data_IF_042902916146
#
_entry.id   IF_042902916146
#
_cell.length_a   1.000
_cell.length_b   1.000
_cell.length_c   1.000
_cell.angle_alpha   90.00
_cell.angle_beta   90.00
_cell.angle_gamma   90.00
#
_symmetry.space_group_name_H-M   'P 1'
#
loop_
_entity.id
_entity.type
_entity.pdbx_description
1 polymer ?
#
# COMPACT_ATOMS: atom_id res chain seq x y z
N UNK A 1 26.03 -74.41 -27.33
CA UNK A 1 24.64 -73.78 -27.69
C UNK A 1 23.99 -73.48 -26.44
N UNK A 2 23.97 -71.83 -25.54
CA UNK A 2 23.14 -71.83 -24.71
C UNK A 2 22.06 -71.20 -25.13
N UNK A 3 20.67 -71.37 -25.29
CA UNK A 3 19.32 -70.41 -25.60
C UNK A 3 19.56 -69.59 -24.45
N UNK A 4 19.21 -68.08 -24.55
CA UNK A 4 18.89 -67.25 -24.08
C UNK A 4 17.63 -66.60 -24.46
N UNK A 5 16.73 -66.86 -23.48
CA UNK A 5 15.01 -66.19 -23.32
C UNK A 5 15.06 -65.23 -22.40
N UNK A 6 14.70 -64.04 -23.51
CA UNK A 6 14.29 -62.91 -23.17
C UNK A 6 12.68 -62.73 -22.72
N UNK A 7 12.51 -62.82 -21.15
CA UNK A 7 11.19 -62.56 -20.78
C UNK A 7 10.78 -60.28 -20.98
N UNK A 8 9.65 -60.19 -21.81
CA UNK A 8 9.19 -59.18 -22.11
C UNK A 8 8.15 -58.77 -21.08
N UNK A 9 8.60 -58.00 -20.08
CA UNK A 9 7.30 -57.69 -18.82
C UNK A 9 6.09 -56.08 -19.50
N UNK A 10 5.27 -56.33 -19.67
CA UNK A 10 3.80 -55.41 -20.50
C UNK A 10 3.99 -54.65 -19.21
N UNK A 11 4.28 -53.57 -18.52
CA UNK A 11 4.36 -52.78 -17.70
C UNK A 11 2.98 -52.14 -18.25
N UNK A 12 1.80 -52.25 -18.12
CA UNK A 12 0.26 -51.44 -18.17
C UNK A 12 0.72 -49.96 -17.81
N UNK A 13 1.18 -48.93 -18.23
CA UNK A 13 0.97 -47.43 -17.92
C UNK A 13 -0.63 -47.30 -17.62
N UNK A 14 -0.58 -47.12 -16.21
CA UNK A 14 -2.54 -46.28 -15.83
C UNK A 14 -1.76 -44.91 -16.12
N UNK A 15 -2.67 -44.39 -17.27
CA UNK A 15 -2.71 -43.13 -18.02
C UNK A 15 -3.89 -42.24 -16.75
N UNK A 16 -3.34 -41.56 -15.51
CA UNK A 16 -4.21 -40.88 -14.42
C UNK A 16 -4.68 -39.54 -15.79
N UNK A 17 -5.39 -39.31 -16.19
CA UNK A 17 -6.00 -37.79 -16.62
C UNK A 17 -6.36 -37.13 -15.60
N UNK A 18 -5.78 -36.31 -15.11
CA UNK A 18 -6.04 -35.56 -14.05
C UNK A 18 -6.72 -34.48 -14.89
N UNK A 19 -8.48 -34.96 -14.50
CA UNK A 19 -9.77 -33.71 -14.95
C UNK A 19 -9.12 -32.26 -14.45
N UNK A 20 -8.61 -31.90 -15.41
CA UNK A 20 -8.42 -30.34 -14.86
C UNK A 20 -9.81 -29.58 -14.99
N UNK A 21 -10.38 -29.36 -13.97
CA UNK A 21 -11.99 -29.18 -13.49
C UNK A 21 -11.22 -27.66 -13.47
N UNK A 22 -11.31 -26.80 -13.84
CA UNK A 22 -10.51 -25.55 -14.60
C UNK A 22 -12.21 -24.75 -13.66
N UNK A 23 -12.22 -24.38 -12.42
CA UNK A 23 -12.80 -23.85 -11.75
C UNK A 23 -12.99 -22.13 -12.45
N UNK A 24 -13.81 -21.51 -12.59
CA UNK A 24 -13.76 -20.45 -13.23
C UNK A 24 -13.09 -19.62 -12.17
N UNK A 25 -12.46 -18.62 -12.44
CA UNK A 25 -11.25 -17.62 -11.47
C UNK A 25 -12.47 -16.57 -10.65
N UNK A 26 -12.83 -17.09 -9.10
CA UNK A 26 -13.14 -16.18 -8.18
C UNK A 26 -13.51 -14.67 -8.30
N UNK A 27 -13.90 -14.12 -8.98
CA UNK A 27 -13.82 -12.62 -9.12
C UNK A 27 -14.15 -11.88 -7.43
N UNK A 28 -13.25 -11.62 -7.06
CA UNK A 28 -13.72 -10.91 -5.81
C UNK A 28 -14.32 -9.75 -5.69
N UNK A 29 -15.46 -9.58 -5.16
CA UNK A 29 -16.00 -8.24 -5.27
C UNK A 29 -15.39 -7.08 -4.78
N UNK A 30 -15.33 -6.07 -5.15
CA UNK A 30 -14.46 -5.33 -4.97
C UNK A 30 -15.36 -3.43 -5.64
N UNK A 31 -14.73 -2.66 -5.12
CA UNK A 31 -15.40 -1.14 -5.50
C UNK A 31 -14.24 -0.48 -5.47
N UNK A 32 -13.53 0.11 -6.82
CA UNK A 32 -12.50 0.68 -6.79
C UNK A 32 -12.82 2.00 -7.33
N UNK A 33 -11.78 2.95 -6.48
CA UNK A 33 -12.02 4.57 -6.75
C UNK A 33 -10.72 5.17 -7.39
N UNK A 34 -10.33 5.54 -8.84
CA UNK A 34 -9.24 6.09 -8.86
C UNK A 34 -9.11 7.18 -9.67
N UNK A 35 -8.17 8.06 -9.56
CA UNK A 35 -7.84 8.96 -10.70
C UNK A 35 -6.62 9.68 -10.74
N UNK A 36 -6.35 10.38 -11.66
CA UNK A 36 -4.92 11.14 -11.77
C UNK A 36 -5.24 12.39 -11.94
N UNK A 37 -4.99 13.37 -11.28
CA UNK A 37 -5.17 14.68 -12.03
C UNK A 37 -4.19 15.92 -10.69
N UNK A 38 -4.62 17.18 -10.99
CA UNK A 38 -4.10 18.08 -9.78
C UNK A 38 -4.94 17.84 -8.72
N UNK A 39 -4.58 18.59 -7.63
CA UNK A 39 -5.33 18.56 -6.58
C UNK A 39 -7.12 18.71 -6.32
N UNK A 40 -7.70 19.21 -7.12
CA UNK A 40 -9.04 19.35 -7.65
C UNK A 40 -9.60 18.24 -8.42
N UNK A 41 -8.52 17.73 -9.14
CA UNK A 41 -9.51 16.64 -9.68
C UNK A 41 -9.25 15.57 -9.11
N UNK A 42 -8.28 14.84 -8.18
CA UNK A 42 -8.05 13.57 -7.69
C UNK A 42 -9.18 13.99 -6.40
N UNK A 43 -9.58 14.76 -5.81
CA UNK A 43 -10.26 14.87 -4.58
C UNK A 43 -11.59 14.61 -4.45
N UNK A 44 -12.29 15.03 -5.47
CA UNK A 44 -13.73 14.03 -5.88
C UNK A 44 -13.59 12.53 -5.39
N UNK A 45 -12.72 11.74 -6.33
CA UNK A 45 -12.61 10.57 -5.99
C UNK A 45 -11.80 9.78 -4.57
N UNK A 46 -11.21 10.65 -4.24
CA UNK A 46 -10.41 10.53 -2.48
C UNK A 46 -12.19 11.31 -1.58
N UNK A 47 -12.45 11.81 -1.90
CA UNK A 47 -14.32 12.08 -1.22
C UNK A 47 -15.36 10.76 -1.99
N UNK A 48 -15.70 10.36 -3.37
CA UNK A 48 -16.06 9.34 -2.98
C UNK A 48 -15.51 7.88 -2.34
N UNK A 49 -14.21 8.18 -2.03
CA UNK A 49 -13.79 6.95 -1.50
C UNK A 49 -13.98 7.03 0.45
N UNK A 50 -13.77 8.28 0.67
CA UNK A 50 -13.75 8.38 2.13
C UNK A 50 -15.74 7.86 2.30
N UNK A 51 -16.21 8.41 1.72
CA UNK A 51 -17.52 7.90 1.88
C UNK A 51 -17.87 5.91 1.61
N UNK A 52 -16.79 5.56 1.17
CA UNK A 52 -17.12 4.12 1.15
C UNK A 52 -16.25 3.70 2.34
N UNK A 53 -15.33 4.24 2.44
CA UNK A 53 -14.66 3.83 3.71
C UNK A 53 -15.44 4.07 4.84
N UNK A 54 -16.06 5.03 5.11
CA UNK A 54 -16.94 5.80 6.48
C UNK A 54 -16.83 6.60 6.79
N UNK A 55 -18.15 7.28 7.27
CA UNK A 55 -18.20 8.38 8.45
C UNK A 55 -18.28 7.85 9.98
N UNK A 56 -17.90 8.68 11.01
CA UNK A 56 -17.20 9.97 10.64
C UNK A 56 -15.84 9.59 10.59
N UNK A 57 -14.70 10.34 10.27
CA UNK A 57 -13.17 10.34 10.33
C UNK A 57 -12.98 9.74 12.23
N UNK A 58 -12.09 9.16 12.12
CA UNK A 58 -12.38 8.89 14.09
C UNK A 58 -10.45 9.09 14.60
N UNK A 59 -10.68 9.82 15.05
CA UNK A 59 -8.81 10.42 15.88
C UNK A 59 -8.93 9.99 17.25
N UNK A 60 -9.91 8.90 17.55
CA UNK A 60 -9.49 8.64 19.00
C UNK A 60 -9.82 7.09 18.83
N UNK A 61 -9.19 6.26 20.15
CA UNK A 61 -9.56 4.75 20.07
C UNK A 61 -11.12 4.39 20.31
N UNK A 62 -11.93 3.19 20.70
CA UNK A 62 -12.36 2.62 20.80
C UNK A 62 -14.03 2.83 19.53
N UNK A 63 -13.84 3.75 18.52
CA UNK A 63 -14.76 3.71 17.31
C UNK A 63 -15.39 2.70 16.61
N UNK A 64 -16.30 2.05 16.25
CA UNK A 64 -17.47 0.98 15.92
C UNK A 64 -17.47 1.23 14.75
N UNK A 65 -17.26 2.10 14.00
CA UNK A 65 -17.86 2.09 12.78
C UNK A 65 -16.82 3.76 12.23
N UNK A 66 -16.58 4.45 11.05
CA UNK A 66 -16.65 5.13 10.38
C UNK A 66 -14.75 5.17 9.39
N UNK A 67 -14.13 6.05 9.23
CA UNK A 67 -12.89 6.16 9.30
C UNK A 67 -11.44 6.50 9.17
N UNK A 68 -10.11 5.98 9.41
CA UNK A 68 -9.24 6.71 9.63
C UNK A 68 -8.67 7.30 8.54
N UNK A 69 -7.48 8.07 8.73
CA UNK A 69 -7.03 8.92 7.57
C UNK A 69 -5.62 8.99 8.28
N UNK A 70 -4.40 8.93 7.59
CA UNK A 70 -2.89 9.09 8.16
C UNK A 70 -2.38 10.15 7.23
N UNK A 71 -2.35 11.52 7.40
CA UNK A 71 -1.66 12.11 6.30
C UNK A 71 -0.17 13.27 6.74
N UNK A 72 0.39 11.80 7.45
CA UNK A 72 1.88 12.55 8.14
C UNK A 72 1.66 14.24 8.79
N UNK A 73 1.56 15.18 8.16
CA UNK A 73 1.61 16.22 8.74
C UNK A 73 1.68 16.67 10.52
N UNK A 74 0.87 15.64 11.32
CA UNK A 74 1.18 15.74 12.70
C UNK A 74 2.42 14.73 13.18
N UNK A 75 3.38 14.41 12.69
CA UNK A 75 4.54 13.62 12.70
C UNK A 75 5.19 14.13 13.27
N UNK A 76 6.14 14.23 14.33
CA UNK A 76 6.71 15.24 15.33
C UNK A 76 8.10 15.44 14.39
N UNK A 77 8.64 16.69 14.76
CA UNK A 77 9.98 16.91 14.04
C UNK A 77 10.51 16.10 14.09
N UNK A 78 11.17 15.49 15.69
CA UNK A 78 12.26 14.21 15.32
C UNK A 78 12.21 13.27 14.87
N UNK A 79 10.91 13.07 13.71
CA UNK A 79 10.75 11.55 13.16
C UNK A 79 10.68 12.44 11.65
N UNK A 80 11.03 13.41 11.53
CA UNK A 80 10.67 14.10 9.95
C UNK A 80 11.80 14.30 9.40
N UNK A 81 12.53 14.51 8.34
CA UNK A 81 13.71 14.23 7.50
C UNK A 81 14.80 13.23 8.30
N UNK A 82 14.49 12.41 8.64
CA UNK A 82 15.47 11.37 9.22
C UNK A 82 14.66 9.79 8.39
N UNK A 83 15.55 8.88 8.42
CA UNK A 83 15.50 7.83 7.91
C UNK A 83 15.32 6.51 8.99
N UNK A 84 14.01 7.24 9.70
CA UNK A 84 14.06 6.07 10.88
C UNK A 84 12.84 6.34 11.60
N UNK A 85 11.79 6.64 11.11
CA UNK A 85 10.29 6.92 10.79
C UNK A 85 10.27 5.37 11.63
N UNK A 86 9.35 5.39 12.94
CA UNK A 86 9.35 4.33 13.79
C UNK A 86 7.80 3.41 12.76
N UNK A 87 8.07 1.70 12.55
CA UNK A 87 7.06 1.34 11.63
C UNK A 87 5.61 0.74 12.30
N UNK A 88 5.90 1.23 13.58
CA UNK A 88 4.75 0.85 14.19
C UNK A 88 3.89 2.66 15.43
N UNK A 89 4.34 3.75 14.57
CA UNK A 89 4.42 4.94 15.28
C UNK A 89 2.70 4.79 15.29
N UNK A 90 1.83 4.78 14.15
CA UNK A 90 0.26 4.61 14.19
C UNK A 90 -0.14 3.22 14.75
N UNK A 91 -0.01 2.72 15.14
CA UNK A 91 -0.03 1.91 15.69
C UNK A 91 0.03 0.96 17.68
N UNK A 92 0.28 2.25 18.12
CA UNK A 92 0.88 2.50 19.84
C UNK A 92 -0.81 1.88 20.86
N UNK A 93 -0.31 1.55 21.50
CA UNK A 93 -0.87 0.79 22.17
C UNK A 93 -1.29 1.16 23.60
N UNK A 94 0.50 2.07 24.53
CA UNK A 94 0.31 2.66 25.62
C UNK A 94 -0.59 3.80 25.99
N UNK A 95 -1.22 3.40 26.68
CA UNK A 95 -2.34 4.46 27.55
C UNK A 95 -1.49 5.85 27.18
N UNK A 96 -0.51 6.26 27.78
CA UNK A 96 0.36 7.32 27.30
C UNK A 96 0.22 8.54 26.63
N UNK A 97 0.11 7.23 25.22
CA UNK A 97 0.25 7.83 24.01
C UNK A 97 -0.78 8.75 23.52
N UNK A 98 -0.57 10.19 22.71
CA UNK A 98 -1.39 10.86 21.91
C UNK A 98 -1.93 9.74 21.22
N UNK A 99 -3.54 10.03 21.22
CA UNK A 99 -4.82 9.20 19.98
C UNK A 99 -4.02 9.80 18.58
N UNK A 100 -3.29 10.49 17.83
CA UNK A 100 -2.78 10.56 16.71
C UNK A 100 -1.87 9.10 16.61
N UNK A 101 -1.38 8.67 17.62
CA UNK A 101 -0.53 7.56 17.68
C UNK A 101 -0.91 6.17 17.56
N UNK A 102 -2.58 6.32 17.83
CA UNK A 102 -3.40 5.27 18.11
C UNK A 102 -4.43 4.96 17.47
N UNK A 103 -3.95 4.90 15.70
CA UNK A 103 -4.86 4.95 14.64
C UNK A 103 -4.69 3.20 13.70
N UNK A 104 -4.24 2.26 14.90
CA UNK A 104 -4.00 0.68 14.42
C UNK A 104 -3.26 0.94 13.12
N UNK A 105 -2.10 1.47 12.05
CA UNK A 105 -1.95 1.08 11.51
C UNK A 105 -0.02 0.87 11.57
N UNK A 106 -0.10 -0.13 10.93
CA UNK A 106 1.75 -0.85 11.37
C UNK A 106 2.48 -1.02 9.78
N UNK A 107 3.67 -0.40 9.96
CA UNK A 107 4.14 -0.61 8.41
C UNK A 107 5.18 -1.78 8.84
N UNK A 108 5.05 -2.92 7.93
CA UNK A 108 5.75 -4.07 7.75
C UNK A 108 7.28 -3.96 7.10
N UNK A 109 8.26 -4.08 7.86
CA UNK A 109 9.39 -3.49 7.44
C UNK A 109 10.50 -4.67 8.02
N UNK A 110 11.54 -5.10 7.01
CA UNK A 110 12.46 -6.46 6.91
C UNK A 110 13.58 -5.75 7.15
N UNK A 111 13.69 -4.09 7.05
CA UNK A 111 14.66 -3.27 7.09
C UNK A 111 14.59 -1.91 7.98
N UNK A 112 15.63 -0.54 7.91
CA UNK A 112 15.39 0.55 8.46
C UNK A 112 14.88 1.54 6.93
N UNK A 113 14.48 2.56 7.34
CA UNK A 113 14.37 3.79 6.31
C UNK A 113 13.25 3.92 5.73
N UNK A 114 12.58 4.21 6.65
CA UNK A 114 11.01 4.55 6.52
C UNK A 114 10.95 5.89 6.72
N UNK A 115 10.70 7.09 5.95
CA UNK A 115 11.11 8.22 6.19
C UNK A 115 9.67 9.55 6.05
N UNK A 116 9.47 9.88 6.68
CA UNK A 116 8.09 11.41 6.79
C UNK A 116 8.96 12.46 6.33
N UNK A 117 8.44 13.20 4.68
CA UNK A 117 9.50 14.16 4.90
C UNK A 117 8.95 15.36 4.47
N UNK A 118 9.34 16.89 4.90
CA UNK A 118 8.65 17.70 4.85
C UNK A 118 9.68 18.99 3.59
N UNK A 119 10.70 18.30 3.27
CA UNK A 119 11.01 19.10 2.38
C UNK A 119 11.04 18.44 0.68
N UNK A 120 10.20 17.88 0.34
CA UNK A 120 9.93 17.24 -0.92
C UNK A 120 10.87 16.08 -1.33
N UNK A 121 11.71 15.68 0.08
CA UNK A 121 13.08 14.78 0.19
C UNK A 121 14.46 15.94 -0.93
N UNK A 122 14.09 16.92 -0.84
CA UNK A 122 15.27 17.56 -1.48
C UNK A 122 16.63 17.75 -0.82
N UNK A 123 16.68 17.22 0.47
CA UNK A 123 17.50 17.14 1.23
C UNK A 123 17.97 15.99 0.94
N UNK A 124 17.59 14.68 0.07
CA UNK A 124 18.30 13.75 0.01
C UNK A 124 18.42 14.26 -1.60
N UNK A 125 17.91 14.59 -2.65
CA UNK A 125 18.56 15.31 -3.65
C UNK A 125 17.77 16.61 -4.20
N UNK A 126 18.68 17.36 -4.42
CA UNK A 126 18.01 18.89 -4.98
C UNK A 126 16.81 18.38 -5.71
N UNK A 127 17.30 17.84 -7.23
CA UNK A 127 15.85 17.54 -8.03
C UNK A 127 15.02 17.31 -7.60
N UNK A 128 14.48 16.54 -6.43
CA UNK A 128 13.35 15.73 -5.96
C UNK A 128 12.21 17.32 -5.30
N UNK A 129 12.89 18.67 -5.36
CA UNK A 129 12.21 19.75 -4.97
C UNK A 129 10.89 20.19 -5.80
N UNK A 130 11.22 19.52 -7.11
CA UNK A 130 10.31 20.29 -8.57
C UNK A 130 9.84 18.85 -8.70
N UNK A 131 9.88 18.02 -8.50
CA UNK A 131 9.12 16.40 -8.54
C UNK A 131 8.38 16.60 -7.37
N UNK A 132 8.64 16.23 -6.46
CA UNK A 132 7.37 15.91 -5.48
C UNK A 132 6.37 16.63 -4.85
N UNK A 133 5.25 16.60 -4.27
CA UNK A 133 4.28 17.80 -4.47
C UNK A 133 3.45 17.24 -3.31
N UNK A 134 3.29 17.48 -1.87
CA UNK A 134 2.37 17.16 -0.70
C UNK A 134 1.24 17.75 -1.25
N UNK A 135 0.12 16.62 -1.41
CA UNK A 135 -1.43 16.89 -1.77
C UNK A 135 -1.83 17.20 -0.23
N UNK A 136 -1.77 16.44 0.86
CA UNK A 136 -1.99 17.35 2.41
C UNK A 136 -1.04 18.07 2.86
N UNK A 137 -0.92 18.75 2.71
CA UNK A 137 -0.35 20.21 3.47
C UNK A 137 1.27 20.51 3.49
N UNK A 138 1.95 19.39 4.02
CA UNK A 138 3.40 19.74 3.79
C UNK A 138 4.22 18.87 3.99
N UNK A 139 3.83 17.11 3.93
CA UNK A 139 4.85 15.97 4.42
C UNK A 139 4.38 15.11 3.23
N UNK A 140 5.46 14.51 3.03
CA UNK A 140 4.72 13.20 2.17
C UNK A 140 5.50 12.15 3.14
N UNK A 141 5.49 10.87 2.49
CA UNK A 141 6.37 9.48 3.28
C UNK A 141 6.56 8.91 1.71
N UNK A 142 7.88 7.81 2.74
CA UNK A 142 8.69 7.15 1.64
C UNK A 142 9.26 6.28 2.20
N UNK A 143 10.17 4.98 1.75
CA UNK A 143 10.31 3.78 2.19
C UNK A 143 11.72 4.00 1.30
N UNK A 144 12.79 4.50 1.92
CA UNK A 144 14.08 4.28 1.37
C UNK A 144 14.66 3.07 0.99
N UNK A 145 14.53 2.02 2.13
CA UNK A 145 14.90 0.70 1.76
C UNK A 145 14.52 -0.17 0.66
N UNK A 146 13.55 0.06 0.27
CA UNK A 146 12.40 -0.35 -0.90
C UNK A 146 11.61 0.26 -1.83
N UNK A 147 11.44 -0.39 -2.54
CA UNK A 147 10.08 0.65 -3.42
C UNK A 147 8.70 -0.38 -2.40
N UNK A 148 8.59 -1.15 -2.26
CA UNK A 148 7.79 -2.10 -1.22
C UNK A 148 7.18 -1.88 0.31
N UNK A 149 5.83 -1.27 0.29
CA UNK A 149 6.05 -1.12 1.21
C UNK A 149 5.18 -2.13 1.95
N UNK A 150 4.79 -2.81 3.21
CA UNK A 150 3.82 -3.85 3.67
C UNK A 150 2.92 -2.88 4.70
N UNK A 151 1.43 -2.81 4.70
CA UNK A 151 0.88 -2.06 6.08
C UNK A 151 -0.01 -3.62 6.46
N UNK A 152 -0.14 -3.81 7.76
CA UNK A 152 -1.22 -4.13 8.69
C UNK A 152 -1.72 -3.68 9.38
N UNK A 153 -2.67 -4.11 10.28
CA UNK A 153 -3.90 -3.50 11.22
C UNK A 153 -4.11 -3.82 12.35
N UNK A 154 -4.20 -3.61 13.53
CA UNK A 154 -4.03 -3.25 15.00
C UNK A 154 -5.72 -2.40 15.21
N UNK A 155 -6.86 -3.04 16.27
CA UNK A 155 -7.46 -2.36 16.61
C UNK A 155 -6.75 -1.34 17.65
N UNK A 156 -7.33 0.29 17.01
CA UNK A 156 -6.76 1.29 17.44
C UNK A 156 -6.77 0.94 19.26
N UNK A 157 -5.13 1.56 19.30
CA UNK A 157 -4.38 1.61 21.15
C UNK A 157 -4.71 0.07 21.61
N UNK A 158 -4.28 -0.66 20.89
CA UNK A 158 -4.79 -2.04 21.23
C UNK A 158 -3.38 -2.78 20.51
N UNK A 159 -3.21 -4.03 20.87
CA UNK A 159 -1.88 -4.73 20.40
C UNK A 159 -2.87 -6.10 19.21
N UNK A 160 -4.28 -5.72 19.98
CA UNK A 160 -5.19 -7.15 18.80
C UNK A 160 -4.88 -6.62 17.04
N UNK A 161 -4.58 -7.87 16.79
CA UNK A 161 -4.52 -7.93 15.31
C UNK A 161 -6.02 -7.95 14.27
N UNK A 162 -5.76 -7.39 13.08
CA UNK A 162 -7.47 -6.02 12.71
C UNK A 162 -7.26 -6.62 11.52
N UNK A 163 -8.40 -5.98 11.50
CA UNK A 163 -8.84 -6.49 9.36
C UNK A 163 -9.26 -4.94 8.76
N UNK A 164 -9.38 -4.76 8.06
CA UNK A 164 -10.27 -3.44 7.31
C UNK A 164 -11.00 -4.07 6.20
N UNK A 165 -12.02 -3.19 5.53
CA UNK A 165 -12.58 -3.54 4.69
C UNK A 165 -12.05 -2.50 3.00
N UNK A 166 -11.25 -1.80 3.42
CA UNK A 166 -11.12 -0.94 2.28
C UNK A 166 -9.74 -0.18 2.76
N UNK A 167 -8.95 0.19 1.65
CA UNK A 167 -7.41 0.87 1.93
C UNK A 167 -7.18 2.00 0.72
N UNK A 168 -6.75 3.22 1.34
CA UNK A 168 -6.47 3.93 -0.18
C UNK A 168 -5.44 4.86 -0.14
N UNK A 169 -4.43 5.02 -1.30
CA UNK A 169 -3.82 5.89 -0.78
C UNK A 169 -3.36 7.05 -1.99
N UNK A 170 -2.57 8.32 -1.81
CA UNK A 170 -2.22 9.22 -2.52
C UNK A 170 -0.92 9.51 -2.98
N UNK A 171 -0.35 9.54 -3.86
CA UNK A 171 0.87 8.97 -4.69
C UNK A 171 0.71 10.19 -5.39
N UNK A 172 2.50 10.70 -5.17
CA UNK A 172 2.83 12.00 -5.99
C UNK A 172 3.81 11.31 -7.03
N UNK A 173 3.81 11.73 -8.31
CA UNK A 173 4.63 11.71 -9.01
C UNK A 173 4.98 9.74 -9.72
N UNK A 174 3.82 9.15 -9.99
CA UNK A 174 3.69 8.36 -10.74
C UNK A 174 3.74 8.56 -12.72
N UNK A 175 4.49 8.33 -13.07
CA UNK A 175 4.94 8.92 -14.50
C UNK A 175 4.78 7.57 -15.42
N UNK A 176 4.77 6.29 -15.15
CA UNK A 176 4.83 4.93 -15.90
C UNK A 176 3.74 3.97 -15.55
N UNK A 177 2.71 3.36 -16.77
CA UNK A 177 1.74 2.47 -16.24
C UNK A 177 2.49 1.31 -15.84
N UNK A 178 1.63 0.53 -14.76
CA UNK A 178 1.99 -0.78 -13.76
C UNK A 178 3.40 -0.44 -13.02
N UNK A 179 3.80 0.26 -13.10
CA UNK A 179 5.20 0.57 -12.16
C UNK A 179 4.52 0.76 -10.84
N UNK A 180 3.28 1.55 -10.11
CA UNK A 180 2.88 1.85 -9.00
C UNK A 180 1.42 0.79 -8.68
N UNK A 181 1.38 0.43 -7.78
CA UNK A 181 0.42 -0.80 -7.34
C UNK A 181 0.35 -1.45 -6.12
N UNK A 182 -1.36 -1.66 -6.30
CA UNK A 182 -1.71 -1.78 -4.60
C UNK A 182 -2.11 -3.60 -4.40
N UNK A 183 -1.79 -4.36 -3.92
CA UNK A 183 -2.20 -5.23 -3.77
C UNK A 183 -2.51 -5.86 -2.39
N UNK A 184 -3.73 -5.91 -2.55
CA UNK A 184 -4.81 -6.45 -1.16
C UNK A 184 -4.87 -8.19 -0.72
N UNK A 185 -5.02 -8.47 0.66
CA UNK A 185 -4.42 -9.46 0.80
C UNK A 185 -5.73 -9.93 2.12
N UNK A 186 -6.14 -11.22 2.04
CA UNK A 186 -7.03 -11.99 3.15
C UNK A 186 -5.91 -12.63 3.96
N UNK A 187 -5.77 -12.63 4.81
CA UNK A 187 -4.39 -13.49 5.55
C UNK A 187 -3.17 -13.86 3.90
N UNK A 188 -2.85 -14.63 3.87
CA UNK A 188 -2.25 -15.33 2.32
C UNK A 188 -2.77 -15.52 1.29
N UNK A 189 -3.95 -15.07 1.05
CA UNK A 189 -4.94 -15.16 0.07
C UNK A 189 -4.83 -13.63 -0.73
N UNK A 190 -4.45 -13.20 -1.97
CA UNK A 190 -4.40 -11.99 -2.70
C UNK A 190 -6.10 -11.94 -2.95
N UNK A 191 -6.25 -10.93 -2.93
CA UNK A 191 -7.63 -10.36 -3.30
C UNK A 191 -7.84 -9.94 -4.76
N UNK A 192 -6.30 -9.39 -5.20
CA UNK A 192 -6.10 -8.45 -6.08
C UNK A 192 -5.01 -7.61 -6.23
N UNK A 193 -4.59 -7.38 -7.22
CA UNK A 193 -3.41 -6.26 -7.88
C UNK A 193 -4.34 -5.31 -8.39
N UNK A 194 -4.16 -3.95 -7.84
CA UNK A 194 -4.79 -2.76 -8.94
C UNK A 194 -3.65 -2.12 -9.23
N UNK A 195 -3.75 -1.41 -10.36
CA UNK A 195 -2.61 -0.49 -10.85
C UNK A 195 -3.17 1.02 -10.52
N UNK A 196 -2.34 1.63 -10.10
CA UNK A 196 -2.59 3.38 -9.74
C UNK A 196 -2.33 3.80 -11.17
N UNK A 197 -3.30 4.73 -11.49
CA UNK A 197 -3.28 5.93 -12.79
C UNK A 197 -2.19 6.28 -12.73
N UNK A 198 -1.23 6.84 -13.89
CA UNK A 198 -0.51 7.67 -14.16
C UNK A 198 -0.73 9.27 -14.10
N UNK A 199 -0.13 10.04 -13.45
CA UNK A 199 -0.14 11.41 -13.74
C UNK A 199 -0.47 11.44 -14.67
N UNK A 200 -0.82 13.07 -15.09
CA UNK A 200 -1.62 13.64 -16.23
C UNK A 200 -0.56 14.76 -16.61
N UNK A 201 0.39 15.54 -15.91
CA UNK A 201 0.96 16.14 -15.38
C UNK A 201 2.59 16.47 -14.35
N UNK A 202 2.85 16.99 -14.47
CA UNK A 202 3.96 17.48 -13.23
C UNK A 202 3.38 17.94 -12.43
N UNK A 203 3.72 17.84 -11.22
CA UNK A 203 3.38 18.06 -9.84
C UNK A 203 1.39 17.75 -9.81
N UNK A 204 1.18 16.53 -10.62
CA UNK A 204 -0.80 16.16 -10.29
C UNK A 204 -0.18 15.27 -9.50
N UNK A 205 -1.36 14.69 -8.72
CA UNK A 205 -1.53 13.21 -7.98
C UNK A 205 -2.12 12.25 -8.45
N UNK A 206 -2.05 11.03 -7.59
CA UNK A 206 -2.78 9.64 -7.99
C UNK A 206 -3.39 9.27 -7.19
N UNK A 207 -4.64 8.83 -7.00
CA UNK A 207 -5.17 8.23 -6.04
C UNK A 207 -5.97 7.02 -6.38
N UNK A 208 -5.75 6.06 -5.65
CA UNK A 208 -6.24 4.65 -5.79
C UNK A 208 -6.70 4.37 -4.50
N UNK A 209 -8.04 3.53 -4.17
CA UNK A 209 -8.54 2.99 -3.16
C UNK A 209 -9.32 2.50 -3.36
N UNK A 210 -9.34 0.90 -2.74
CA UNK A 210 -10.16 -0.36 -3.00
C UNK A 210 -11.21 -0.75 -1.73
N UNK A 211 -12.54 -1.11 -1.68
CA UNK A 211 -13.29 -1.42 -0.99
C UNK A 211 -13.52 -2.93 -1.54
N UNK A 212 -13.13 -4.20 -0.48
CA UNK A 212 -13.97 -5.18 -0.67
C UNK A 212 -15.19 -5.71 0.40
N UNK A 213 -16.36 -5.69 0.16
CA UNK A 213 -17.45 -5.78 1.22
C UNK A 213 -17.74 -6.70 1.57
N UNK A 214 -17.40 -8.08 1.27
CA UNK A 214 -17.10 -9.72 1.48
C UNK A 214 -16.39 -9.82 2.42
N UNK A 215 -14.83 -9.40 2.13
CA UNK A 215 -13.85 -9.86 2.80
C UNK A 215 -12.59 -8.79 3.44
N UNK A 216 -12.16 -9.75 4.38
CA UNK A 216 -11.51 -9.29 5.57
C UNK A 216 -10.05 -9.27 4.92
N UNK A 217 -9.47 -7.58 4.79
CA UNK A 217 -8.41 -7.18 4.60
C UNK A 217 -7.27 -7.26 5.37
N UNK A 218 -6.14 -8.02 5.93
CA UNK A 218 -5.67 -8.35 6.93
C UNK A 218 -3.99 -7.54 6.52
N UNK A 219 -4.04 -7.25 5.00
CA UNK A 219 -2.94 -6.97 5.14
C UNK A 219 -2.57 -6.26 3.39
N UNK A 220 -1.69 -4.97 3.26
CA UNK A 220 -2.09 -4.13 2.07
C UNK A 220 -0.46 -4.35 1.48
N UNK A 221 0.02 -4.58 -0.01
CA UNK A 221 1.32 -4.33 -0.35
C UNK A 221 1.44 -3.37 -1.30
N UNK A 222 2.41 -2.18 -0.72
CA UNK A 222 2.43 -1.22 -1.98
C UNK A 222 3.26 -1.01 -2.38
N UNK A 223 3.36 -1.08 -3.88
CA UNK A 223 5.02 -1.35 -4.71
C UNK A 223 4.81 0.58 -5.52
N UNK A 224 5.68 1.45 -4.83
CA UNK A 224 6.07 2.50 -5.23
C UNK A 224 6.61 3.09 -5.93
N UNK A 225 6.30 2.76 -7.02
CA UNK A 225 7.48 3.11 -8.82
C UNK A 225 8.13 1.94 -8.71
N UNK A 226 9.14 1.60 -9.86
CA UNK A 226 10.38 1.11 -10.07
C UNK A 226 11.51 1.44 -9.76
N UNK A 227 11.54 2.33 -8.86
CA UNK A 227 13.03 2.72 -8.08
C UNK A 227 13.13 3.14 -6.72
N UNK A 228 14.29 3.77 -6.25
CA UNK A 228 13.89 3.96 -4.70
C UNK A 228 14.61 5.63 -4.50
N UNK A 229 13.94 5.97 -3.85
CA UNK A 229 14.45 7.65 -3.31
C UNK A 229 15.96 7.52 -3.08
N UNK A 230 16.70 8.06 -3.59
CA UNK A 230 18.62 7.97 -3.28
C UNK A 230 19.10 8.94 -3.81
N UNK A 231 20.43 9.82 -3.12
CA UNK A 231 21.24 10.77 -3.66
C UNK A 231 21.73 10.77 -5.27
N UNK A 232 21.94 11.16 -5.51
CA UNK A 232 22.19 11.34 -7.82
C UNK A 232 21.10 9.88 -8.45
N UNK A 233 20.23 9.41 -7.40
CA UNK A 233 19.04 8.76 -8.21
C UNK A 233 18.23 10.15 -8.70
N UNK A 234 17.93 9.41 -10.41
CA UNK A 234 17.15 10.78 -10.66
C UNK A 234 15.58 9.89 -11.50
N UNK A 235 14.78 10.38 -11.60
CA UNK A 235 13.23 9.65 -12.07
C UNK A 235 13.60 10.44 -13.21
N UNK A 236 12.34 8.92 -13.82
CA UNK A 236 12.30 9.40 -15.36
C UNK A 236 11.87 10.50 -16.06
N UNK A 237 11.10 11.01 -15.40
CA UNK A 237 10.81 12.57 -15.50
C UNK A 237 11.71 13.52 -15.78
N UNK A 238 13.22 13.04 -14.89
CA UNK A 238 13.90 14.25 -15.05
C UNK A 238 15.36 12.86 -15.81
N UNK A 239 14.75 12.68 -16.84
CA UNK A 239 15.90 11.68 -17.46
C UNK A 239 16.42 10.71 -16.59
N UNK A 240 15.84 10.56 -15.67
CA UNK A 240 16.01 9.07 -15.10
C UNK A 240 16.24 8.14 -15.67
N UNK A 241 16.13 6.81 -14.95
CA UNK A 241 15.36 5.49 -15.88
C UNK A 241 14.70 4.60 -14.83
N UNK A 242 13.96 5.16 -13.63
CA UNK A 242 13.44 4.78 -12.75
C UNK A 242 12.14 5.42 -12.57
N UNK A 243 10.58 5.43 -12.61
CA UNK A 243 9.67 5.73 -11.72
C UNK A 243 9.73 6.25 -10.69
N UNK A 244 10.18 7.04 -9.75
CA UNK A 244 10.59 7.24 -8.38
C UNK A 244 9.01 8.11 -7.86
N UNK A 245 8.33 7.38 -7.11
CA UNK A 245 6.99 7.85 -6.56
C UNK A 245 7.39 7.83 -4.69
N UNK A 246 5.98 8.97 -4.34
CA UNK A 246 5.97 9.12 -3.29
C UNK A 246 4.84 9.18 -2.77
N UNK A 247 4.59 8.80 -1.37
CA UNK A 247 3.09 8.51 -0.87
C UNK A 247 2.52 9.73 0.14
N UNK A 248 1.28 10.30 0.02
CA UNK A 248 0.76 11.15 1.25
C UNK A 248 -0.50 10.44 1.65
N UNK A 249 -1.58 11.11 1.23
CA UNK A 249 -2.74 10.65 2.36
C UNK A 249 -2.83 9.20 2.80
N UNK A 250 -3.05 8.28 3.96
CA UNK A 250 -3.55 6.90 3.62
C UNK A 250 -4.79 6.77 4.26
N UNK A 251 -5.89 5.87 3.81
CA UNK A 251 -7.77 6.21 4.18
C UNK A 251 -8.08 4.97 4.35
N UNK A 252 -8.75 4.64 5.53
CA UNK A 252 -8.91 2.99 5.51
C UNK A 252 -10.24 2.78 6.43
N UNK A 253 -10.77 2.00 6.50
CA UNK A 253 -12.02 2.14 7.38
C UNK A 253 -11.66 1.61 8.43
N UNK A 254 -12.29 1.74 9.93
CA UNK A 254 -12.36 1.68 10.95
C UNK A 254 -11.42 -0.04 11.39
N UNK A 255 -10.12 0.31 11.65
CA UNK A 255 -9.56 -1.20 11.84
C UNK A 255 -10.90 -2.10 12.87
N UNK A 256 -10.68 -3.60 12.77
CA UNK A 256 -11.74 -4.87 13.46
C UNK A 256 -11.26 -5.64 13.91
N UNK A 257 -11.15 -6.17 15.15
CA UNK A 257 -10.55 -7.35 15.67
C UNK A 257 -10.97 -8.71 14.58
N UNK A 258 -9.48 -9.56 14.12
CA UNK A 258 -9.39 -10.10 13.85
C UNK A 258 -10.06 -11.59 14.46
N UNK A 259 -11.17 -12.03 13.95
CA UNK A 259 -11.22 -13.42 14.73
C UNK A 259 -11.39 -14.66 13.91
#
# INVERSE_FOLDING_TARGET
MISSTVLLFAGCKKDYTANNVAYPPVTVNSIVEASSGDSIGVVSKINDFRELAGDPVNTAPGAETGRREVNWDAVPPAFTNANNFPFDFFGGSDAALANGRKRGLILQNTGTSFRVDSTSFSDIDASYSTQFEAFSKKRLFAYLGNNVTEVTFKVPGTTTDAFVKSFGVVFTDVDQANSTSIEYFSRDKSLGVFNVPVRTVNGSFSFLGVKFPDEKVTRVRITSGNGILGAGIKDISDGGAKDLVAMDDFIYDEPKQLN
#
